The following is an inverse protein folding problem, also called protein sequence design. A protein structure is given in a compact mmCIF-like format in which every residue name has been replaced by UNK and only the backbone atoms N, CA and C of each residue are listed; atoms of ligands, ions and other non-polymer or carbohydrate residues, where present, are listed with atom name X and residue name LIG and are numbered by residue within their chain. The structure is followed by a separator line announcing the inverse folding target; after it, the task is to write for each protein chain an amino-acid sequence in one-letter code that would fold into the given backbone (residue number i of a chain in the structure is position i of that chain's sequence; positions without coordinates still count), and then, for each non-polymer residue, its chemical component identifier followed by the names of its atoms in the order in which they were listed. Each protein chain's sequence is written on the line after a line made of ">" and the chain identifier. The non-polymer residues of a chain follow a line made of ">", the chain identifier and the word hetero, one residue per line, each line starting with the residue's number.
data_IF_541775193977
#
_entry.id   IF_541775193977
#
_cell.length_a   1.000
_cell.length_b   1.000
_cell.length_c   1.000
_cell.angle_alpha   90.00
_cell.angle_beta   90.00
_cell.angle_gamma   90.00
#
_symmetry.space_group_name_H-M   'P 1'
#
loop_
_entity.id
_entity.type
_entity.pdbx_description
1 polymer ?
#
# COMPACT_ATOMS: atom_id res chain seq x y z
N UNK A 1 -8.11 -33.92 5.41
CA UNK A 1 -7.09 -34.13 4.53
C UNK A 1 -7.12 -33.83 3.23
N UNK A 2 -6.55 -32.42 2.99
CA UNK A 2 -5.62 -32.57 3.50
C UNK A 2 -5.82 -30.81 2.72
N UNK A 3 -5.69 -29.50 4.02
CA UNK A 3 -5.18 -28.29 3.79
C UNK A 3 -3.81 -28.09 3.45
N UNK A 4 -3.54 -27.35 2.11
CA UNK A 4 -2.62 -27.15 1.24
C UNK A 4 -2.29 -26.28 2.65
N UNK A 5 -0.93 -26.38 3.32
CA UNK A 5 -0.24 -25.47 4.17
C UNK A 5 1.01 -24.92 3.07
N UNK A 6 0.46 -24.51 2.28
CA UNK A 6 1.43 -23.92 1.50
C UNK A 6 0.90 -22.29 2.55
N UNK A 7 2.31 -21.89 2.90
CA UNK A 7 2.10 -20.88 3.66
C UNK A 7 1.22 -19.26 3.05
N UNK A 8 0.31 -19.47 2.94
CA UNK A 8 -0.15 -18.08 2.58
C UNK A 8 0.52 -16.72 2.92
N UNK A 9 1.06 -16.39 1.89
CA UNK A 9 1.99 -15.09 2.12
C UNK A 9 0.61 -14.31 2.70
N UNK A 10 0.83 -13.28 3.79
CA UNK A 10 0.34 -12.61 5.01
C UNK A 10 1.40 -11.30 4.80
N UNK A 11 0.72 -10.34 5.19
CA UNK A 11 1.02 -9.01 5.48
C UNK A 11 1.90 -8.98 7.13
N UNK A 12 2.58 -7.98 7.70
CA UNK A 12 3.93 -8.90 8.24
C UNK A 12 3.61 -6.98 8.94
N UNK A 13 3.06 -6.30 8.10
CA UNK A 13 2.94 -4.70 8.78
C UNK A 13 4.34 -4.28 8.50
N UNK A 14 5.18 -4.27 8.30
CA UNK A 14 6.92 -3.62 7.88
C UNK A 14 6.52 -2.29 7.22
N UNK A 15 5.52 -2.41 6.13
CA UNK A 15 4.85 -1.22 4.81
C UNK A 15 4.39 -0.28 5.72
N UNK A 16 5.23 0.95 5.57
CA UNK A 16 4.54 2.06 6.18
C UNK A 16 4.20 3.54 4.76
N UNK A 17 3.33 4.29 5.24
CA UNK A 17 3.26 5.49 4.69
C UNK A 17 2.66 7.15 5.61
N UNK A 18 3.07 7.63 5.02
CA UNK A 18 2.71 9.17 5.41
C UNK A 18 4.02 9.87 6.31
N UNK A 19 4.24 10.81 6.22
CA UNK A 19 5.37 11.61 6.84
C UNK A 19 5.70 11.68 8.23
N UNK A 20 6.10 11.08 9.09
CA UNK A 20 6.38 11.83 10.71
C UNK A 20 7.16 13.16 10.81
N UNK A 21 6.59 13.67 11.65
CA UNK A 21 6.53 15.16 12.50
C UNK A 21 8.31 15.10 12.22
N UNK A 22 9.42 14.32 12.09
CA UNK A 22 10.98 14.63 11.83
C UNK A 22 11.17 14.29 9.92
N UNK A 23 10.24 14.51 9.15
CA UNK A 23 10.26 13.63 7.78
C UNK A 23 11.23 12.28 8.26
N UNK A 24 11.52 11.92 8.99
CA UNK A 24 12.12 10.35 9.13
C UNK A 24 11.29 9.11 8.89
N UNK A 25 11.43 8.04 7.85
CA UNK A 25 10.86 6.85 7.82
C UNK A 25 10.95 6.10 8.74
N UNK A 26 11.08 6.17 10.00
CA UNK A 26 10.92 5.40 11.38
C UNK A 26 9.82 6.06 11.98
N UNK A 27 9.23 7.58 11.74
CA UNK A 27 7.77 7.85 12.55
C UNK A 27 7.23 7.86 11.41
N UNK A 28 7.03 6.84 10.19
CA UNK A 28 5.56 7.33 9.40
C UNK A 28 4.38 7.24 10.51
N UNK A 29 3.48 7.85 10.09
CA UNK A 29 2.35 7.54 10.60
C UNK A 29 1.12 6.76 10.37
N UNK A 30 1.26 5.88 9.11
CA UNK A 30 0.39 4.37 8.95
C UNK A 30 1.48 3.54 8.46
N UNK A 31 0.76 2.37 8.95
CA UNK A 31 1.45 1.19 8.91
C UNK A 31 0.15 -0.12 8.44
N UNK A 32 1.09 -0.47 7.49
CA UNK A 32 0.33 -1.94 7.10
C UNK A 32 -0.40 -2.76 8.26
N UNK A 33 -1.39 -3.19 8.65
CA UNK A 33 -1.74 -4.08 9.76
C UNK A 33 -1.78 -5.48 9.41
N UNK A 34 -0.74 -6.25 9.72
CA UNK A 34 -0.27 -8.08 9.71
C UNK A 34 -1.70 -8.74 9.65
N UNK A 35 -1.25 -10.00 8.93
CA UNK A 35 -2.16 -11.31 8.96
C UNK A 35 -3.37 -11.12 8.00
N UNK A 36 -3.33 -9.98 6.67
CA UNK A 36 -4.22 -9.74 5.80
C UNK A 36 -3.31 -10.95 4.76
N UNK A 37 -4.17 -11.94 3.88
CA UNK A 37 -4.14 -12.27 3.17
C UNK A 37 -3.34 -11.46 1.73
N UNK A 38 -2.79 -12.07 1.06
CA UNK A 38 -2.00 -11.49 -0.23
C UNK A 38 -2.85 -11.17 -1.05
N UNK A 39 -3.78 -11.68 -1.27
CA UNK A 39 -4.89 -11.89 -2.49
C UNK A 39 -5.84 -10.36 -2.19
N UNK A 40 -5.74 -10.52 -0.90
CA UNK A 40 -7.17 -8.95 -0.64
C UNK A 40 -6.31 -7.91 -0.53
N UNK A 41 -4.63 -8.15 -0.20
CA UNK A 41 -3.85 -7.03 -0.07
C UNK A 41 -3.90 -6.39 -1.36
N UNK A 42 -3.42 -6.99 -2.26
CA UNK A 42 -3.34 -7.03 -3.70
C UNK A 42 -4.22 -6.19 -4.72
N UNK A 43 -5.58 -6.98 -4.46
CA UNK A 43 -6.68 -6.28 -4.83
C UNK A 43 -7.28 -4.82 -3.27
N UNK A 44 -6.59 -4.65 -2.86
CA UNK A 44 -6.94 -3.07 -2.32
C UNK A 44 -5.53 -2.56 -3.02
N UNK A 45 -4.67 -2.97 -3.26
CA UNK A 45 -3.64 -1.63 -3.90
C UNK A 45 -4.00 -1.77 -5.20
N UNK A 46 -4.37 -2.51 -6.32
CA UNK A 46 -5.01 -2.30 -6.89
C UNK A 46 -6.59 -1.54 -7.51
N UNK A 47 -7.21 -1.23 -6.27
CA UNK A 47 -8.10 -0.23 -6.22
C UNK A 47 -7.50 1.10 -6.10
N UNK A 48 -7.21 0.83 -5.27
CA UNK A 48 -6.14 2.81 -4.80
C UNK A 48 -5.40 2.74 -6.42
N UNK A 49 -4.85 2.19 -6.39
CA UNK A 49 -4.33 2.54 -8.12
C UNK A 49 -5.03 2.99 -9.23
N UNK A 50 -6.33 2.33 -9.21
CA UNK A 50 -7.32 3.03 -10.09
C UNK A 50 -7.75 4.16 -9.62
N UNK A 51 -8.00 4.22 -8.67
CA UNK A 51 -8.21 5.86 -8.25
C UNK A 51 -7.16 6.80 -8.62
N UNK A 52 -6.00 6.59 -8.10
CA UNK A 52 -4.54 7.37 -8.31
C UNK A 52 -4.98 7.64 -10.09
N UNK A 53 -5.01 6.70 -11.17
CA UNK A 53 -5.07 6.98 -12.34
C UNK A 53 -6.43 7.84 -12.59
N UNK A 54 -7.76 7.82 -12.21
CA UNK A 54 -8.79 8.56 -12.43
C UNK A 54 -8.60 9.87 -11.86
N UNK A 55 -7.78 10.01 -10.28
CA UNK A 55 -7.65 11.53 -10.24
C UNK A 55 -6.40 12.24 -10.53
N UNK A 56 -5.35 11.81 -11.33
CA UNK A 56 -4.36 12.38 -11.81
C UNK A 56 -4.56 12.95 -12.97
N UNK A 57 -5.23 11.97 -13.62
CA UNK A 57 -5.87 12.83 -15.30
C UNK A 57 -6.81 13.83 -14.77
N UNK A 58 -7.71 13.85 -13.95
CA UNK A 58 -8.62 14.85 -13.64
C UNK A 58 -7.99 16.23 -13.04
N UNK A 59 -6.73 16.10 -12.25
CA UNK A 59 -5.94 16.90 -11.57
C UNK A 59 -5.14 17.53 -13.02
N UNK A 60 -5.01 16.84 -13.62
CA UNK A 60 -4.14 18.08 -14.95
C UNK A 60 -4.77 18.60 -15.82
N UNK A 61 -5.94 18.08 -15.83
CA UNK A 61 -7.21 18.90 -16.52
C UNK A 61 -7.89 20.27 -15.43
N UNK A 62 -7.91 19.70 -14.46
CA UNK A 62 -8.68 20.97 -14.15
C UNK A 62 -7.88 21.67 -13.16
N UNK A 63 -6.50 21.10 -12.90
CA UNK A 63 -4.93 22.03 -12.02
C UNK A 63 -5.60 22.05 -10.89
N UNK A 64 -6.35 20.82 -10.55
CA UNK A 64 -7.27 20.87 -9.04
C UNK A 64 -5.38 20.02 -8.02
N UNK A 65 -5.13 20.79 -7.14
CA UNK A 65 -4.26 20.76 -6.21
C UNK A 65 -4.16 19.70 -5.17
N UNK A 66 -5.70 19.43 -4.49
CA UNK A 66 -6.53 18.55 -3.88
C UNK A 66 -6.65 17.45 -4.20
N UNK A 67 -6.92 17.05 -5.49
CA UNK A 67 -7.14 15.95 -6.47
C UNK A 67 -5.81 15.29 -6.61
N UNK A 68 -4.51 15.91 -6.57
CA UNK A 68 -3.41 15.36 -7.20
C UNK A 68 -2.85 15.18 -5.78
N UNK A 69 -2.58 16.11 -4.53
CA UNK A 69 -3.09 15.28 -3.35
C UNK A 69 -3.52 13.87 -2.67
N UNK A 70 -4.77 14.03 -2.72
CA UNK A 70 -5.63 12.75 -2.78
C UNK A 70 -4.61 12.22 -3.70
N UNK A 71 -4.30 11.64 -4.97
CA UNK A 71 -3.05 10.75 -5.60
C UNK A 71 -2.26 9.96 -5.53
N UNK A 72 -1.37 11.16 -4.81
CA UNK A 72 -0.16 11.27 -3.74
C UNK A 72 -0.50 10.38 -3.00
N UNK A 73 -1.48 10.35 -1.88
CA UNK A 73 -1.64 9.82 -0.50
C UNK A 73 -2.07 8.71 -0.85
N UNK A 74 -2.72 8.44 -2.20
CA UNK A 74 -3.19 6.65 -2.25
C UNK A 74 -2.14 5.90 -3.14
N UNK A 75 -1.14 6.67 -3.89
CA UNK A 75 -0.28 5.89 -4.58
C UNK A 75 0.45 5.36 -3.11
N UNK A 76 0.83 6.55 -2.29
CA UNK A 76 2.11 5.91 -0.99
C UNK A 76 1.13 4.93 -0.11
N UNK A 77 -0.17 4.59 -0.07
CA UNK A 77 -0.78 3.58 0.75
C UNK A 77 -0.47 2.08 -0.16
N UNK A 78 -0.84 2.28 -1.32
CA UNK A 78 -1.04 1.33 -2.21
C UNK A 78 0.78 0.38 -2.57
N UNK A 79 1.98 1.46 -2.73
CA UNK A 79 2.40 1.61 -2.00
C UNK A 79 3.09 0.61 -0.89
N UNK A 80 2.80 1.20 0.31
CA UNK A 80 3.31 0.31 1.16
C UNK A 80 2.77 -0.96 1.66
N UNK A 81 1.24 -1.25 0.89
CA UNK A 81 0.64 -2.74 0.73
C UNK A 81 1.64 -3.86 0.09
N UNK A 82 1.86 -3.00 -1.58
CA UNK A 82 2.86 -3.70 -2.08
C UNK A 82 4.43 -3.82 -1.28
N UNK A 83 5.10 -3.14 -0.68
CA UNK A 83 6.26 -3.34 0.36
C UNK A 83 6.22 -4.38 1.29
N UNK A 84 5.01 -4.35 2.28
CA UNK A 84 4.80 -5.43 3.25
C UNK A 84 5.07 -6.68 2.84
N UNK A 85 4.14 -6.67 1.20
CA UNK A 85 4.01 -8.42 0.83
C UNK A 85 5.09 -8.96 0.45
N UNK A 86 5.75 -7.62 -0.47
CA UNK A 86 7.48 -8.29 -1.10
C UNK A 86 8.47 -8.54 0.30
N UNK A 87 8.49 -7.81 1.31
CA UNK A 87 9.35 -8.06 2.38
C UNK A 87 9.10 -9.35 3.08
N UNK A 88 7.38 -9.55 3.23
CA UNK A 88 7.06 -10.66 3.89
C UNK A 88 7.60 -12.26 2.82
N UNK A 89 7.54 -11.89 1.67
CA UNK A 89 7.97 -12.73 0.81
C UNK A 89 9.46 -13.19 0.73
N UNK A 90 9.94 -12.53 0.70
CA UNK A 90 11.82 -11.94 1.39
C UNK A 90 11.87 -12.84 2.79
N UNK A 91 11.35 -12.74 3.50
CA UNK A 91 11.27 -13.27 4.72
C UNK A 91 11.37 -15.51 4.74
N UNK A 92 10.15 -15.64 3.92
CA UNK A 92 9.37 -16.26 3.70
C UNK A 92 10.73 -17.73 3.18
N UNK A 93 11.39 -16.88 2.39
CA UNK A 93 12.74 -17.65 1.38
C UNK A 93 14.03 -18.27 2.45
#
# INVERSE_FOLDING_TARGET
>A
MNDDHASVLKTIGVGTFGEGPSGKTTERLFRVEPGHSADFVLEQAALLMGCVSKLTHQAMIEEDEAMACAAHFLSGMAKALVEDLATANSRSQ
#
